data_IF_896733960697
#
_entry.id   IF_896733960697
#
_cell.length_a   1.000
_cell.length_b   1.000
_cell.length_c   1.000
_cell.angle_alpha   90.00
_cell.angle_beta   90.00
_cell.angle_gamma   90.00
#
_symmetry.space_group_name_H-M   'P 1'
#
loop_
_entity.id
_entity.type
_entity.pdbx_description
1 polymer ?
#
# COMPACT_ATOMS: atom_id res chain seq x y z
N UNK A 1 -44.84 5.74 2.75
CA UNK A 1 -44.07 5.04 1.25
C UNK A 1 -43.67 6.11 0.33
N UNK A 2 -42.38 6.48 0.72
CA UNK A 2 -41.94 7.88 -0.51
C UNK A 2 -42.18 7.06 -2.35
N UNK A 3 -43.01 8.07 -2.70
CA UNK A 3 -42.80 6.90 -4.37
C UNK A 3 -41.57 7.96 -4.74
N UNK A 4 -40.89 6.86 -5.10
CA UNK A 4 -38.94 6.62 -5.52
C UNK A 4 -39.31 6.85 -7.04
N UNK A 5 -38.95 8.08 -7.31
CA UNK A 5 -39.09 8.65 -8.74
C UNK A 5 -37.97 7.57 -9.89
N UNK A 6 -38.77 6.86 -10.37
CA UNK A 6 -37.81 5.85 -10.98
C UNK A 6 -37.64 6.35 -12.49
N UNK A 7 -37.38 7.14 -13.02
CA UNK A 7 -37.36 8.19 -14.21
C UNK A 7 -36.07 8.72 -13.98
N UNK A 8 -35.35 8.91 -12.74
CA UNK A 8 -34.04 9.24 -12.48
C UNK A 8 -33.09 8.12 -12.43
N UNK A 9 -33.57 6.79 -12.00
CA UNK A 9 -32.86 5.44 -11.69
C UNK A 9 -32.15 4.66 -13.14
N UNK A 10 -30.97 4.14 -12.87
CA UNK A 10 -30.01 3.75 -14.07
C UNK A 10 -29.99 2.17 -13.77
N UNK A 11 -30.27 1.50 -14.64
CA UNK A 11 -29.69 0.12 -14.87
C UNK A 11 -27.97 -0.35 -14.00
N UNK A 12 -27.89 -1.45 -13.67
CA UNK A 12 -26.31 -1.53 -13.86
C UNK A 12 -26.16 -1.31 -14.67
N UNK A 13 -26.01 -2.26 -15.99
CA UNK A 13 -25.30 -1.19 -16.93
C UNK A 13 -25.28 -0.03 -17.43
N UNK A 14 -26.24 0.57 -17.59
CA UNK A 14 -26.41 2.12 -17.87
C UNK A 14 -25.45 2.90 -16.47
N UNK A 15 -25.32 2.72 -15.51
CA UNK A 15 -24.66 3.07 -14.76
C UNK A 15 -22.96 3.00 -14.85
N UNK A 16 -22.83 1.39 -15.38
CA UNK A 16 -21.16 1.25 -14.99
C UNK A 16 -21.09 1.90 -16.80
N UNK A 17 -21.34 2.21 -17.47
CA UNK A 17 -21.45 2.78 -18.50
C UNK A 17 -21.04 4.29 -18.64
N UNK A 18 -21.98 4.90 -17.50
CA UNK A 18 -21.59 6.22 -17.36
C UNK A 18 -20.75 6.41 -16.17
N UNK A 19 -19.99 5.51 -15.59
CA UNK A 19 -18.81 5.80 -15.08
C UNK A 19 -17.62 5.34 -15.84
N UNK A 20 -17.59 4.45 -17.33
CA UNK A 20 -16.27 4.11 -18.01
C UNK A 20 -16.05 2.28 -17.38
N UNK A 21 -17.00 2.04 -16.68
CA UNK A 21 -16.85 0.96 -15.57
C UNK A 21 -17.36 -0.40 -16.16
N UNK A 22 -17.15 -1.65 -15.61
CA UNK A 22 -17.72 -3.07 -16.27
C UNK A 22 -18.89 -3.04 -15.49
N UNK A 23 -19.68 -3.90 -15.54
CA UNK A 23 -20.67 -4.24 -14.45
C UNK A 23 -20.45 -5.09 -13.48
N UNK A 24 -19.06 -6.06 -13.69
CA UNK A 24 -18.60 -6.52 -12.57
C UNK A 24 -17.88 -6.08 -11.71
N UNK A 25 -17.55 -4.79 -11.93
CA UNK A 25 -16.54 -3.89 -11.15
C UNK A 25 -17.43 -3.36 -10.11
N UNK A 26 -18.75 -2.91 -10.47
CA UNK A 26 -19.97 -2.39 -9.70
C UNK A 26 -20.09 -3.55 -8.94
N UNK A 27 -20.84 -4.46 -9.16
CA UNK A 27 -20.79 -5.79 -8.77
C UNK A 27 -19.98 -6.05 -7.02
N UNK A 28 -18.29 -6.02 -7.38
CA UNK A 28 -17.18 -6.17 -6.80
C UNK A 28 -17.32 -4.49 -5.70
N UNK A 29 -18.03 -3.58 -5.62
CA UNK A 29 -17.99 -2.23 -5.00
C UNK A 29 -19.03 -2.88 -4.03
N UNK A 30 -19.74 -3.32 -4.84
CA UNK A 30 -21.19 -3.88 -3.86
C UNK A 30 -20.54 -4.39 -2.78
N UNK A 31 -20.00 -5.60 -2.88
CA UNK A 31 -19.58 -6.82 -2.52
C UNK A 31 -18.35 -6.37 -1.45
N UNK A 32 -17.76 -5.29 -1.65
CA UNK A 32 -16.74 -4.41 -0.96
C UNK A 32 -17.53 -3.47 0.23
N UNK A 33 -18.60 -3.44 0.21
CA UNK A 33 -19.65 -2.62 1.07
C UNK A 33 -19.40 -1.04 0.80
N UNK A 34 -18.93 -1.06 -0.09
CA UNK A 34 -18.29 0.20 -1.02
C UNK A 34 -19.47 1.42 -2.09
N UNK A 35 -20.13 0.51 -2.49
CA UNK A 35 -21.47 0.68 -2.82
C UNK A 35 -22.75 0.03 -2.34
N UNK A 36 -23.77 0.97 -2.60
CA UNK A 36 -25.06 0.22 -2.22
C UNK A 36 -25.96 1.27 -3.23
N UNK A 37 -26.64 -0.08 -3.72
CA UNK A 37 -27.81 0.53 -4.99
C UNK A 37 -29.00 1.00 -4.11
N UNK A 38 -29.66 2.18 -4.93
CA UNK A 38 -30.14 3.00 -4.26
C UNK A 38 -31.79 2.16 -3.90
N UNK A 39 -32.34 1.41 -5.57
CA UNK A 39 -33.15 0.15 -4.97
C UNK A 39 -33.40 -1.11 -5.51
N UNK A 40 -33.75 -2.23 -4.73
CA UNK A 40 -33.71 -3.51 -5.56
C UNK A 40 -35.12 -3.87 -5.43
N UNK A 41 -35.22 -3.90 -6.59
CA UNK A 41 -36.70 -4.61 -7.35
C UNK A 41 -36.99 -6.42 -6.26
N UNK A 42 -38.07 -6.43 -5.95
CA UNK A 42 -38.55 -7.13 -4.66
C UNK A 42 -38.63 -8.59 -5.66
N UNK A 43 -39.40 -8.41 -6.60
CA UNK A 43 -39.42 -9.43 -7.56
C UNK A 43 -38.94 -9.75 -8.60
N UNK A 44 -37.79 -9.05 -9.06
CA UNK A 44 -36.60 -9.52 -10.06
C UNK A 44 -35.56 -9.10 -9.75
N UNK A 45 -35.00 -8.83 -8.33
CA UNK A 45 -33.79 -8.62 -7.72
C UNK A 45 -32.78 -7.78 -8.54
N UNK A 46 -33.37 -7.14 -9.54
CA UNK A 46 -32.63 -6.08 -9.90
C UNK A 46 -32.04 -4.55 -9.48
N UNK A 47 -31.05 -4.50 -9.69
CA UNK A 47 -30.30 -2.70 -8.94
C UNK A 47 -30.67 -1.85 -9.71
N UNK A 48 -30.93 -1.18 -9.33
CA UNK A 48 -31.05 0.31 -9.45
C UNK A 48 -30.23 1.29 -9.13
N UNK A 49 -29.55 2.32 -9.56
CA UNK A 49 -28.82 3.29 -9.16
C UNK A 49 -28.92 4.73 -9.08
N UNK A 50 -28.97 5.32 -8.51
CA UNK A 50 -29.26 6.77 -8.48
C UNK A 50 -27.75 8.16 -9.02
N UNK A 51 -27.94 9.18 -9.25
CA UNK A 51 -26.93 9.87 -9.31
C UNK A 51 -26.19 10.33 -8.08
N UNK A 52 -26.55 9.82 -7.20
CA UNK A 52 -25.48 10.12 -5.77
C UNK A 52 -24.63 8.21 -5.97
N UNK A 53 -25.02 7.44 -6.26
CA UNK A 53 -24.03 6.37 -6.65
C UNK A 53 -23.18 6.48 -7.49
N UNK A 54 -23.61 7.02 -8.91
CA UNK A 54 -22.72 7.46 -10.00
C UNK A 54 -21.82 8.34 -9.47
N UNK A 55 -21.85 9.07 -8.25
CA UNK A 55 -21.39 10.43 -7.53
C UNK A 55 -20.06 9.21 -7.35
N UNK A 56 -20.62 8.90 -6.27
CA UNK A 56 -19.95 8.18 -5.36
C UNK A 56 -19.06 6.66 -5.95
N UNK A 57 -19.55 6.34 -7.29
CA UNK A 57 -18.57 5.03 -7.71
C UNK A 57 -17.57 5.99 -8.33
N UNK A 58 -17.69 7.24 -8.78
CA UNK A 58 -16.40 8.33 -9.90
C UNK A 58 -15.65 8.54 -8.76
N UNK A 59 -15.89 8.98 -7.44
CA UNK A 59 -15.25 9.07 -5.98
C UNK A 59 -14.36 8.03 -5.83
N UNK A 60 -15.04 6.75 -5.72
CA UNK A 60 -14.20 5.55 -5.41
C UNK A 60 -12.94 5.34 -6.54
N UNK A 61 -13.10 5.76 -7.95
CA UNK A 61 -12.48 5.60 -8.71
C UNK A 61 -11.21 6.96 -8.81
N UNK A 62 -11.83 7.52 -8.24
CA UNK A 62 -10.71 8.95 -7.92
C UNK A 62 -9.54 8.75 -7.29
N UNK A 63 -10.03 8.16 -5.99
CA UNK A 63 -9.25 7.55 -4.64
C UNK A 63 -8.63 6.50 -5.13
N UNK A 64 -9.14 5.10 -5.64
CA UNK A 64 -8.25 4.09 -6.38
C UNK A 64 -6.86 4.65 -7.33
N UNK A 65 -7.41 6.03 -7.88
CA UNK A 65 -5.93 6.02 -9.22
C UNK A 65 -5.02 7.43 -8.10
N UNK A 66 -5.84 7.55 -6.87
CA UNK A 66 -4.82 7.89 -5.97
C UNK A 66 -3.75 7.11 -5.18
N UNK A 67 -3.87 5.45 -5.44
CA UNK A 67 -3.51 4.55 -4.76
C UNK A 67 -3.93 4.45 -2.98
N UNK A 68 -5.47 5.14 -2.62
CA UNK A 68 -5.80 4.31 -1.73
C UNK A 68 -6.25 2.85 -1.90
N UNK A 69 -6.40 2.42 -0.68
CA UNK A 69 -6.87 0.68 -0.39
C UNK A 69 -8.58 0.83 -0.28
N UNK A 70 -9.14 -0.47 -0.35
CA UNK A 70 -10.51 -0.30 -0.09
C UNK A 70 -10.99 -0.25 1.30
N UNK A 71 -9.96 0.14 2.46
CA UNK A 71 -10.68 0.22 3.63
C UNK A 71 -10.55 1.35 3.90
N UNK A 72 -9.19 2.37 3.59
CA UNK A 72 -9.19 3.45 3.42
C UNK A 72 -9.93 4.20 2.76
N UNK A 73 -10.86 4.04 1.46
CA UNK A 73 -12.27 4.52 0.93
C UNK A 73 -13.28 4.15 2.04
N UNK A 74 -13.34 3.23 2.22
CA UNK A 74 -14.55 2.44 2.93
C UNK A 74 -14.76 3.70 4.29
N UNK A 75 -13.27 3.46 5.00
CA UNK A 75 -13.03 4.78 6.24
C UNK A 75 -13.58 5.97 6.19
N UNK A 76 -12.98 6.84 4.81
CA UNK A 76 -13.47 7.66 4.40
C UNK A 76 -15.37 8.57 4.23
N UNK A 77 -15.87 7.24 3.94
CA UNK A 77 -17.04 7.34 3.85
C UNK A 77 -17.90 7.02 5.45
N UNK A 78 -17.05 6.01 5.91
CA UNK A 78 -18.18 5.83 7.61
C UNK A 78 -17.65 7.03 7.86
N UNK A 79 -17.12 7.80 8.02
CA UNK A 79 -16.63 9.02 8.53
C UNK A 79 -17.33 10.23 7.97
N UNK A 80 -18.44 10.10 6.86
CA UNK A 80 -19.12 11.15 6.31
C UNK A 80 -18.52 12.25 5.48
N UNK A 81 -17.29 11.50 4.99
CA UNK A 81 -16.39 12.33 3.42
C UNK A 81 -15.62 13.03 4.37
N UNK A 82 -15.23 12.83 5.57
CA UNK A 82 -14.01 13.91 5.98
C UNK A 82 -12.91 13.65 5.22
N UNK A 83 -12.19 14.34 4.34
CA UNK A 83 -10.72 14.19 3.90
C UNK A 83 -9.60 14.40 4.34
N UNK A 84 -9.85 14.86 6.27
CA UNK A 84 -8.60 14.89 6.71
C UNK A 84 -8.09 13.45 7.07
N UNK A 85 -8.70 12.22 7.17
CA UNK A 85 -7.88 10.71 7.26
C UNK A 85 -7.40 10.47 5.78
N UNK A 86 -7.59 10.93 4.69
CA UNK A 86 -7.11 10.40 3.57
C UNK A 86 -5.40 11.32 3.10
N UNK A 87 -5.82 12.53 3.62
CA UNK A 87 -4.92 13.60 3.61
C UNK A 87 -3.58 13.07 4.50
N UNK A 88 -3.82 12.46 5.46
CA UNK A 88 -2.97 11.87 6.93
C UNK A 88 -1.91 10.95 6.10
N UNK A 89 -2.90 9.76 5.39
CA UNK A 89 -2.57 8.52 4.89
C UNK A 89 -1.70 9.10 3.68
N UNK A 90 -1.64 10.49 2.46
CA UNK A 90 -1.08 10.83 1.31
C UNK A 90 0.08 11.16 2.24
N UNK A 91 0.19 12.17 3.37
CA UNK A 91 1.06 12.75 3.63
C UNK A 91 2.44 11.69 4.42
N UNK A 92 1.64 10.84 4.98
CA UNK A 92 2.85 9.59 5.30
C UNK A 92 3.55 9.08 4.30
N UNK A 93 2.48 9.15 3.16
CA UNK A 93 2.96 8.03 1.74
C UNK A 93 4.48 9.15 1.44
N UNK A 94 4.03 10.28 0.90
CA UNK A 94 4.97 11.19 0.84
C UNK A 94 6.22 11.37 1.61
N UNK A 95 5.99 11.63 3.32
CA UNK A 95 7.18 11.19 3.79
C UNK A 95 8.26 9.82 3.44
N UNK A 96 7.29 9.07 3.29
CA UNK A 96 7.91 7.80 2.97
C UNK A 96 8.77 7.40 2.06
N UNK A 97 8.15 8.09 0.67
CA UNK A 97 9.07 7.87 -0.47
C UNK A 97 10.28 8.88 -0.39
N UNK A 98 9.67 9.93 0.22
CA UNK A 98 10.76 11.06 0.03
C UNK A 98 12.23 10.20 0.91
N UNK A 99 11.76 9.32 2.35
CA UNK A 99 13.08 9.12 2.58
C UNK A 99 13.74 7.52 1.76
N UNK A 100 13.12 6.84 0.80
CA UNK A 100 13.45 5.77 0.26
C UNK A 100 14.15 6.60 -1.36
N UNK A 101 13.56 7.92 -1.56
CA UNK A 101 14.42 8.80 -2.84
C UNK A 101 15.63 8.99 -2.12
N UNK A 102 15.79 9.45 -0.91
CA UNK A 102 17.27 9.77 -0.64
C UNK A 102 17.87 8.83 0.00
N UNK A 103 17.35 7.95 0.34
CA UNK A 103 18.59 6.36 0.26
C UNK A 103 19.03 5.84 -1.00
N UNK A 104 17.89 5.56 -1.86
CA UNK A 104 19.08 5.77 -3.36
C UNK A 104 19.39 6.70 -3.55
N UNK A 105 19.27 7.61 -3.32
CA UNK A 105 20.35 9.07 -3.90
C UNK A 105 21.80 8.60 -3.41
N UNK A 106 21.92 8.49 -1.67
CA UNK A 106 22.75 7.86 -1.63
C UNK A 106 23.36 6.87 -2.07
N UNK A 107 23.27 5.39 -1.76
CA UNK A 107 23.32 4.45 -2.90
C UNK A 107 23.87 4.67 -3.69
N UNK A 108 22.92 5.44 -5.21
CA UNK A 108 23.71 5.93 -6.20
C UNK A 108 25.34 6.57 -6.06
N UNK A 109 25.28 7.32 -4.99
CA UNK A 109 26.78 8.19 -5.04
C UNK A 109 27.69 7.41 -4.05
N UNK A 110 27.44 6.78 -3.29
CA UNK A 110 28.33 5.28 -2.96
C UNK A 110 29.21 4.59 -3.74
N UNK A 111 28.36 4.40 -4.79
CA UNK A 111 28.87 3.06 -6.03
C UNK A 111 30.14 3.35 -6.49
N UNK A 112 30.26 4.98 -6.87
CA UNK A 112 31.60 5.36 -7.17
C UNK A 112 32.57 5.65 -6.63
N UNK A 113 32.51 5.33 -5.15
CA UNK A 113 33.81 5.48 -4.02
C UNK A 113 33.99 4.35 -3.53
N UNK A 114 34.39 3.25 -3.56
CA UNK A 114 34.77 2.31 -2.91
C UNK A 114 36.54 2.71 -2.16
N UNK A 115 36.35 3.24 -1.27
CA UNK A 115 37.88 3.45 -0.29
C UNK A 115 38.43 2.17 0.07
N UNK A 116 39.10 1.55 -0.67
CA UNK A 116 39.97 0.10 0.04
C UNK A 116 40.74 0.97 0.97
N UNK A 117 41.23 0.71 1.72
CA UNK A 117 42.11 0.81 3.09
C UNK A 117 42.52 -0.26 3.87
N UNK A 118 43.90 -0.58 3.27
CA UNK A 118 45.43 -1.62 3.62
C UNK A 118 45.43 -0.94 5.10
N UNK A 119 45.01 -1.94 6.09
CA UNK A 119 45.18 -1.75 7.55
C UNK A 119 45.77 -3.13 7.73
N UNK A 120 47.26 -3.08 8.18
CA UNK A 120 48.07 -4.21 8.89
C UNK A 120 47.89 -3.97 10.42
N UNK A 121 47.11 -5.07 10.62
CA UNK A 121 46.83 -5.29 12.10
C UNK A 121 48.02 -6.09 12.65
N UNK A 122 47.99 -6.01 13.74
CA UNK A 122 49.42 -6.87 14.45
C UNK A 122 48.88 -8.20 14.63
N UNK A 123 50.03 -8.99 14.71
CA UNK A 123 49.65 -10.72 14.69
C UNK A 123 48.68 -10.57 15.76
N UNK A 124 47.34 -11.68 15.36
CA UNK A 124 46.50 -11.89 16.20
C UNK A 124 45.99 -13.47 16.39
N UNK A 125 45.83 -14.31 17.20
CA UNK A 125 45.11 -15.35 16.96
C UNK A 125 43.40 -15.59 16.78
N UNK A 126 43.42 -15.80 15.40
CA UNK A 126 41.82 -15.64 15.03
C UNK A 126 41.32 -17.34 14.84
N UNK A 127 40.41 -17.48 15.26
CA UNK A 127 39.58 -18.65 15.72
C UNK A 127 38.09 -18.49 14.31
N UNK A 128 38.66 -19.24 12.82
CA UNK A 128 37.71 -19.09 12.11
C UNK A 128 36.94 -20.08 12.05
N UNK A 129 34.92 -19.80 12.35
CA UNK A 129 34.06 -20.75 12.26
C UNK A 129 33.15 -20.22 10.75
N UNK A 130 33.54 -21.11 9.95
CA UNK A 130 32.23 -20.89 8.72
C UNK A 130 31.48 -21.27 8.69
N UNK A 131 30.64 -20.46 8.65
CA UNK A 131 29.27 -20.38 8.71
C UNK A 131 28.77 -20.49 6.97
N UNK A 132 27.93 -21.39 6.84
CA UNK A 132 27.05 -21.73 5.42
C UNK A 132 25.70 -20.66 5.55
N UNK A 133 25.78 -19.27 5.11
CA UNK A 133 24.44 -18.19 5.17
C UNK A 133 23.51 -18.67 4.13
N UNK A 134 22.28 -18.83 4.48
CA UNK A 134 21.38 -18.84 2.96
C UNK A 134 20.72 -17.49 2.43
N UNK A 135 21.03 -16.94 3.46
CA UNK A 135 20.44 -15.66 3.05
C UNK A 135 21.42 -14.33 3.33
N UNK A 136 20.93 -13.36 2.17
CA UNK A 136 21.75 -11.89 2.04
C UNK A 136 22.26 -11.75 3.80
N UNK A 137 20.64 -11.53 4.17
CA UNK A 137 20.56 -11.20 5.78
C UNK A 137 21.97 -11.79 6.56
N UNK A 138 22.17 -13.21 6.84
CA UNK A 138 22.55 -13.80 7.50
C UNK A 138 24.34 -13.78 7.10
N UNK A 139 24.54 -13.28 5.87
CA UNK A 139 26.12 -13.57 5.27
C UNK A 139 26.50 -12.25 5.95
N UNK A 140 25.49 -10.77 6.56
CA UNK A 140 26.13 -9.39 6.21
C UNK A 140 26.27 -10.25 8.39
N UNK A 141 25.56 -10.76 8.77
CA UNK A 141 25.90 -10.41 10.55
C UNK A 141 27.29 -11.36 10.60
N UNK A 142 27.66 -12.48 9.70
CA UNK A 142 28.55 -12.63 10.28
C UNK A 142 29.99 -12.19 10.08
N UNK A 143 29.62 -11.29 9.40
CA UNK A 143 30.81 -10.21 9.06
C UNK A 143 31.04 -9.20 9.91
N UNK A 144 30.05 -9.16 11.19
CA UNK A 144 30.36 -8.18 11.79
C UNK A 144 30.75 -8.89 13.50
N UNK A 145 30.84 -10.41 13.41
CA UNK A 145 31.47 -11.26 14.60
C UNK A 145 32.43 -10.89 14.85
N UNK A 146 33.54 -10.55 13.67
CA UNK A 146 34.82 -10.72 13.80
C UNK A 146 35.65 -9.89 14.57
N UNK A 147 34.80 -8.86 15.72
CA UNK A 147 35.73 -8.16 16.46
C UNK A 147 35.15 -7.86 17.68
N UNK A 148 35.72 -9.24 18.79
CA UNK A 148 36.46 -9.14 19.92
C UNK A 148 37.58 -10.23 20.30
N UNK A 149 38.98 -9.86 20.22
CA UNK A 149 39.65 -10.85 20.52
C UNK A 149 39.26 -11.31 22.21
N UNK A 150 38.78 -12.22 22.22
CA UNK A 150 38.84 -13.36 23.23
C UNK A 150 40.22 -12.76 24.35
N UNK A 151 39.94 -12.39 25.26
CA UNK A 151 41.03 -12.40 26.48
C UNK A 151 42.02 -13.48 26.93
N UNK A 152 42.68 -13.80 26.48
CA UNK A 152 43.77 -15.28 27.30
C UNK A 152 43.45 -15.50 28.59
N UNK A 153 42.36 -16.44 28.60
CA UNK A 153 42.39 -16.84 30.62
C UNK A 153 43.74 -17.20 31.24
N UNK A 154 44.41 -16.25 32.09
CA UNK A 154 45.79 -16.76 32.64
C UNK A 154 45.03 -18.32 33.41
N UNK A 155 45.56 -19.26 33.10
CA UNK A 155 45.74 -19.97 34.22
C UNK A 155 46.93 -20.23 35.37
#
# INVERSE_FOLDING_TARGET
>A
MEKIDTKKLFQITEAAHACGLSRSTLMRLEKKGLLKPAYIAPDSGRRYYDNHNVARILQIEKFKAMGFGTEEIAGYFVRGGEAEGLLAVLEERLHSLQRSVEEMRLRATESDQFSVQMVTLPAATCCIQWHVGHTFAERYLSLIHISEPTRPISI
#
